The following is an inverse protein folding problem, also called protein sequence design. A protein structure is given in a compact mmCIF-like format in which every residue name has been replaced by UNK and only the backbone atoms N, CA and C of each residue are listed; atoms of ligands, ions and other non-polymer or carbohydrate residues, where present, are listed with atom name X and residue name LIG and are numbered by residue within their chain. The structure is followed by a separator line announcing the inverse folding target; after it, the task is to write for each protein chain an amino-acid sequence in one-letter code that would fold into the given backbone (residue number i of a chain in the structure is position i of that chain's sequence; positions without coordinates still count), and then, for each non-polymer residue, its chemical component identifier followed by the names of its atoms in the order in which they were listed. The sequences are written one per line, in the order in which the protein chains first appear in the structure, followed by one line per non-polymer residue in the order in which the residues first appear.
data_IF_271764650317
#
_entry.id   IF_271764650317
#
_cell.length_a   1.000
_cell.length_b   1.000
_cell.length_c   1.000
_cell.angle_alpha   90.00
_cell.angle_beta   90.00
_cell.angle_gamma   90.00
#
_symmetry.space_group_name_H-M   'P 1'
#
loop_
_entity.id
_entity.type
_entity.pdbx_description
1 polymer ?
#
# COMPACT_ATOMS: atom_id res chain seq x y z
N UNK A 1 0.90 1.93 2.30
CA UNK A 1 -0.28 1.01 2.57
C UNK A 1 -1.61 1.07 1.12
N UNK A 2 -1.35 0.50 0.36
CA UNK A 2 -3.09 0.80 0.01
C UNK A 2 -3.94 -0.13 -0.27
N UNK A 3 -5.05 -0.25 0.15
CA UNK A 3 -6.54 -1.37 0.36
C UNK A 3 -6.99 -0.77 -0.15
N UNK A 4 -8.31 -1.67 -0.64
CA UNK A 4 -10.15 -1.46 -0.77
C UNK A 4 -10.83 -0.72 0.27
N UNK A 5 -11.56 0.07 0.07
CA UNK A 5 -12.34 0.72 1.31
C UNK A 5 -13.91 -0.41 1.21
N UNK A 6 -14.20 -1.11 2.62
CA UNK A 6 -15.40 -1.60 2.51
C UNK A 6 -15.57 -1.20 3.87
N UNK A 7 -17.16 -1.34 4.54
CA UNK A 7 -17.51 -0.66 5.65
C UNK A 7 -16.73 -0.96 6.87
N UNK A 8 -15.98 -2.12 6.74
CA UNK A 8 -15.13 -2.15 8.03
C UNK A 8 -13.98 -1.75 8.12
N UNK A 9 -13.03 -0.48 8.55
CA UNK A 9 -11.97 0.43 8.11
C UNK A 9 -10.82 -0.40 8.33
N UNK A 10 -10.83 -1.57 8.42
CA UNK A 10 -9.18 -2.53 8.63
C UNK A 10 -9.12 -3.64 7.96
N UNK A 11 -10.63 -4.19 7.50
CA UNK A 11 -10.94 -5.36 7.01
C UNK A 11 -10.35 -5.24 5.57
N UNK A 12 -10.38 -4.20 4.94
CA UNK A 12 -10.60 -3.75 3.20
C UNK A 12 -9.03 -4.37 3.22
N UNK A 13 -9.38 -5.68 1.92
CA UNK A 13 -8.23 -6.41 1.03
C UNK A 13 -7.13 -5.27 0.83
N UNK A 14 -6.00 -5.71 0.90
CA UNK A 14 -4.61 -5.66 1.06
C UNK A 14 -4.50 -5.20 -0.44
N UNK A 15 -3.92 -4.49 -1.33
CA UNK A 15 -3.68 -4.57 -2.25
C UNK A 15 -2.04 -4.12 -2.60
N UNK A 16 -1.96 -3.40 -2.10
CA UNK A 16 0.21 -2.81 -2.06
C UNK A 16 0.35 -2.89 -0.76
N UNK A 17 1.39 -3.23 -0.14
CA UNK A 17 2.72 -2.42 0.78
C UNK A 17 3.80 -2.20 0.99
N UNK A 18 4.41 -1.24 0.93
CA UNK A 18 5.86 -0.61 0.87
C UNK A 18 6.28 -0.46 2.02
N UNK A 19 7.60 -0.89 2.07
CA UNK A 19 8.23 -0.71 3.75
C UNK A 19 9.50 0.19 2.92
N UNK A 20 10.27 0.80 4.12
CA UNK A 20 11.21 2.02 3.68
C UNK A 20 12.00 1.51 5.26
N UNK A 21 13.22 1.17 4.94
CA UNK A 21 14.38 1.00 5.87
C UNK A 21 14.56 2.37 6.55
N UNK A 22 14.60 1.94 7.98
CA UNK A 22 14.84 3.35 9.02
C UNK A 22 15.85 3.08 9.80
N UNK A 23 16.80 4.11 10.04
CA UNK A 23 18.06 3.98 10.86
C UNK A 23 17.66 4.71 11.92
N UNK A 24 18.52 4.74 13.21
CA UNK A 24 18.54 5.87 14.22
C UNK A 24 19.20 7.71 14.09
N UNK A 25 19.70 7.28 12.56
CA UNK A 25 20.03 8.98 12.53
C UNK A 25 19.09 9.59 12.23
N UNK A 26 18.01 9.12 12.05
CA UNK A 26 16.88 9.75 11.37
C UNK A 26 16.15 10.42 12.11
N UNK A 27 16.04 11.91 12.00
CA UNK A 27 14.75 12.98 12.61
C UNK A 27 13.65 12.36 12.57
N UNK A 28 12.65 12.51 13.17
CA UNK A 28 11.15 12.53 13.20
C UNK A 28 10.78 13.18 12.06
N UNK A 29 11.22 14.06 11.50
CA UNK A 29 10.44 14.44 10.05
C UNK A 29 10.99 13.86 8.86
N UNK A 30 12.18 13.45 9.07
CA UNK A 30 12.68 12.38 7.87
C UNK A 30 11.70 11.18 7.99
N UNK A 31 11.35 10.36 9.27
CA UNK A 31 10.58 9.57 9.54
C UNK A 31 9.24 9.89 8.78
N UNK A 32 8.96 10.95 9.16
CA UNK A 32 7.60 11.38 8.60
C UNK A 32 7.76 11.23 6.82
N UNK A 33 8.53 11.90 5.98
CA UNK A 33 8.84 11.95 4.90
C UNK A 33 9.03 10.98 4.09
N UNK A 34 10.03 10.04 4.66
CA UNK A 34 10.55 8.72 3.71
C UNK A 34 8.44 7.31 4.19
N UNK A 35 8.05 8.15 5.46
CA UNK A 35 6.85 7.13 5.47
C UNK A 35 5.29 7.66 4.31
N UNK A 36 5.60 8.75 4.37
CA UNK A 36 4.56 9.25 2.86
C UNK A 36 5.35 8.94 1.44
N UNK A 37 6.44 8.89 1.05
CA UNK A 37 7.48 8.60 0.11
C UNK A 37 6.83 7.06 -0.15
N UNK A 38 6.76 6.30 0.90
CA UNK A 38 6.31 5.12 1.03
C UNK A 38 4.75 4.68 0.70
N UNK A 39 3.56 5.64 1.38
CA UNK A 39 2.38 5.53 0.60
C UNK A 39 2.34 6.09 -0.31
N UNK A 40 3.07 7.10 -1.35
CA UNK A 40 2.92 7.21 -2.09
C UNK A 40 3.35 6.62 -3.32
N UNK A 41 4.49 5.75 -3.28
CA UNK A 41 4.57 4.49 -4.38
C UNK A 41 3.54 3.52 -3.87
N UNK A 42 3.24 2.55 -2.55
CA UNK A 42 2.35 1.83 -2.01
C UNK A 42 0.36 2.07 -3.31
N UNK A 43 0.48 3.61 -3.34
CA UNK A 43 -1.01 4.11 -4.06
C UNK A 43 -0.58 3.50 -5.39
N UNK A 44 0.37 3.75 -6.05
CA UNK A 44 1.03 4.26 -7.14
C UNK A 44 0.53 2.92 -7.90
N UNK A 45 1.47 1.87 -7.15
CA UNK A 45 1.49 0.56 -7.65
C UNK A 45 0.03 0.05 -7.51
N UNK A 46 -0.50 0.29 -6.53
CA UNK A 46 -1.83 -0.65 -6.25
C UNK A 46 -2.90 0.07 -7.61
N UNK A 47 -2.87 1.15 -7.90
CA UNK A 47 -3.84 1.72 -9.19
C UNK A 47 -2.78 1.68 -10.23
N UNK A 48 -1.83 0.92 -10.63
CA UNK A 48 -1.69 0.48 -11.74
C UNK A 48 -1.97 -1.05 -11.69
N UNK A 49 -1.93 -1.47 -11.12
CA UNK A 49 -2.58 -2.93 -10.79
C UNK A 49 -3.79 -3.13 -11.29
N UNK A 50 -4.71 -2.32 -10.32
CA UNK A 50 -6.29 -2.03 -10.40
C UNK A 50 -6.35 -1.56 -12.17
N UNK A 51 -5.84 -0.48 -12.85
CA UNK A 51 -6.08 0.08 -14.16
C UNK A 51 -5.57 -1.20 -14.97
N UNK A 52 -4.68 -1.96 -14.81
CA UNK A 52 -4.20 -3.06 -15.69
C UNK A 52 -5.06 -4.50 -15.74
N UNK A 53 -6.48 -4.58 -14.52
CA UNK A 53 -6.93 -5.67 -14.32
C UNK A 53 -6.12 -6.73 -13.53
N UNK A 54 -5.37 -6.63 -12.81
CA UNK A 54 -4.36 -7.22 -12.48
C UNK A 54 -4.58 -7.55 -11.09
N UNK A 55 -5.36 -7.05 -10.67
CA UNK A 55 -6.03 -7.85 -9.06
C UNK A 55 -7.74 -7.70 -8.78
N UNK A 56 -7.72 -9.40 -8.33
CA UNK A 56 -8.59 -10.24 -7.76
C UNK A 56 -9.12 -10.17 -7.15
N UNK A 57 -10.41 -9.96 -6.46
CA UNK A 57 -10.90 -9.56 -4.80
C UNK A 57 -11.45 -11.23 -4.91
N UNK A 58 -10.80 -11.62 -3.67
CA UNK A 58 -11.35 -13.22 -3.32
C UNK A 58 -11.52 -13.05 -1.73
N UNK A 59 -12.40 -12.27 -1.34
CA UNK A 59 -13.11 -11.77 0.06
C UNK A 59 -11.70 -11.18 0.61
N UNK A 60 -11.16 -11.87 1.31
CA UNK A 60 -9.91 -11.59 2.02
C UNK A 60 -8.78 -12.23 2.25
N UNK A 61 -8.49 -12.13 0.76
CA UNK A 61 -6.75 -11.73 -0.03
C UNK A 61 -7.52 -11.51 -1.09
N UNK A 62 -6.81 -10.49 -1.11
CA UNK A 62 -6.75 -9.92 -2.69
C UNK A 62 -5.47 -11.23 -3.70
N UNK A 63 -5.73 -11.77 -4.98
CA UNK A 63 -4.75 -11.87 -5.94
C UNK A 63 -4.19 -10.74 -6.52
N UNK A 64 -2.95 -10.50 -6.75
CA UNK A 64 -2.04 -9.63 -7.80
C UNK A 64 -1.47 -10.20 -9.06
N UNK A 65 -1.73 -9.87 -10.37
CA UNK A 65 -0.81 -11.23 -11.11
C UNK A 65 0.13 -9.79 -11.62
N UNK A 66 1.51 -10.63 -11.57
CA UNK A 66 2.59 -9.84 -11.27
C UNK A 66 3.72 -10.19 -12.97
#
# INVERSE_FOLDING_TARGET
MARYVIADCDEGAVVEQEAVRVDRVLGPEEIVAAGRDAECLALAHAAQWHVGQRVLLNGNPTVVLR
#
